data_IF_075251590078
#
_entry.id   IF_075251590078
#
_cell.length_a   1.000
_cell.length_b   1.000
_cell.length_c   1.000
_cell.angle_alpha   90.00
_cell.angle_beta   90.00
_cell.angle_gamma   90.00
#
_symmetry.space_group_name_H-M   'P 1'
#
loop_
_entity.id
_entity.type
_entity.pdbx_description
1 polymer ?
#
# COMPACT_ATOMS: atom_id res chain seq x y z
N UNK A 1 7.09 -5.26 -1.79
CA UNK A 1 5.92 -5.22 -2.86
C UNK A 1 5.95 -3.43 -2.71
N UNK A 2 5.67 -2.97 -3.94
CA UNK A 2 5.73 -1.62 -4.15
C UNK A 2 3.90 -1.84 -4.49
N UNK A 3 2.70 -0.86 -2.93
CA UNK A 3 1.14 -1.51 -3.27
C UNK A 3 0.71 -0.02 -4.27
N UNK A 4 1.81 1.17 -4.50
CA UNK A 4 0.93 2.15 -5.19
C UNK A 4 1.28 1.18 -7.36
N UNK A 5 2.55 0.80 -6.84
CA UNK A 5 2.92 -0.18 -8.65
C UNK A 5 1.92 -0.92 -8.85
N UNK A 6 1.45 -1.74 -7.52
CA UNK A 6 0.48 -2.79 -8.43
C UNK A 6 -1.11 -2.15 -8.32
N UNK A 7 -0.93 -1.33 -7.62
CA UNK A 7 -2.70 -0.35 -8.22
C UNK A 7 -2.82 0.34 -9.69
N UNK A 8 -0.80 0.86 -10.00
CA UNK A 8 -1.19 1.77 -10.54
C UNK A 8 -1.28 3.47 -10.35
N UNK A 9 -1.20 3.52 -9.29
CA UNK A 9 -1.39 5.11 -9.35
C UNK A 9 -0.42 5.47 -8.24
N UNK A 10 0.02 6.92 -8.85
CA UNK A 10 0.63 8.07 -8.15
C UNK A 10 0.77 7.80 -6.61
N UNK A 11 1.92 8.03 -5.69
CA UNK A 11 2.51 7.78 -4.22
C UNK A 11 0.95 8.94 -3.69
N UNK A 12 0.96 10.05 -4.37
CA UNK A 12 0.59 11.09 -4.23
C UNK A 12 -1.30 10.99 -3.67
N UNK A 13 -1.63 9.73 -4.42
CA UNK A 13 -3.00 9.30 -4.56
C UNK A 13 -4.21 9.57 -3.40
N UNK A 14 -5.03 10.19 -3.80
CA UNK A 14 -6.05 10.35 -2.42
C UNK A 14 -7.02 9.01 -2.42
N UNK A 15 -7.48 8.64 -0.74
CA UNK A 15 -8.32 7.96 -1.15
C UNK A 15 -9.45 7.36 -2.12
N UNK A 16 -10.08 8.65 -3.10
CA UNK A 16 -11.14 7.70 -4.09
C UNK A 16 -10.30 7.54 -5.05
N UNK A 17 -9.14 7.80 -5.38
CA UNK A 17 -8.16 7.59 -6.45
C UNK A 17 -7.58 6.12 -6.28
N UNK A 18 -6.95 5.55 -5.06
CA UNK A 18 -6.97 4.72 -4.56
C UNK A 18 -7.89 3.92 -5.23
N UNK A 19 -9.06 3.64 -4.47
CA UNK A 19 -10.54 2.74 -4.64
C UNK A 19 -10.78 2.68 -5.34
N UNK A 20 -10.55 3.49 -6.65
CA UNK A 20 -11.04 3.37 -8.03
C UNK A 20 -10.01 2.68 -9.08
N UNK A 21 -8.59 2.65 -8.28
CA UNK A 21 -7.86 2.27 -9.54
C UNK A 21 -8.02 0.77 -8.90
N UNK A 22 -8.52 0.47 -7.54
CA UNK A 22 -8.45 -0.89 -7.09
C UNK A 22 -9.58 -2.10 -7.63
N UNK A 23 -10.94 -1.52 -7.65
CA UNK A 23 -11.85 -1.84 -8.23
C UNK A 23 -12.08 -1.94 -10.27
N UNK A 24 -11.10 -1.29 -10.44
CA UNK A 24 -10.71 -1.41 -11.96
C UNK A 24 -9.94 -2.28 -12.35
N UNK A 25 -8.40 -2.46 -11.49
CA UNK A 25 -8.12 -3.55 -11.89
C UNK A 25 -8.20 -5.12 -11.14
N UNK A 26 -9.63 -5.00 -10.18
CA UNK A 26 -10.14 -6.45 -9.96
C UNK A 26 -10.97 -6.78 -10.97
N UNK A 27 -11.90 -5.93 -11.38
CA UNK A 27 -12.77 -6.31 -12.62
C UNK A 27 -12.00 -6.90 -14.03
N UNK A 28 -10.90 -7.10 -14.05
CA UNK A 28 -9.85 -7.79 -15.00
C UNK A 28 -9.10 -9.07 -13.72
N UNK A 29 -8.64 -8.99 -13.10
CA UNK A 29 -8.29 -9.90 -12.56
C UNK A 29 -9.45 -10.72 -11.03
N UNK A 30 -10.32 -11.21 -11.38
CA UNK A 30 -11.39 -11.65 -10.57
C UNK A 30 -10.32 -13.15 -9.79
N UNK A 31 -11.15 -12.95 -8.49
CA UNK A 31 -10.55 -14.44 -8.27
C UNK A 31 -10.66 -15.66 -8.79
N UNK A 32 -11.33 -15.69 -9.59
CA UNK A 32 -11.92 -16.88 -10.90
C UNK A 32 -10.76 -17.06 -11.32
N UNK A 33 -10.47 -15.78 -12.41
CA UNK A 33 -9.73 -15.78 -13.65
C UNK A 33 -8.35 -15.75 -13.25
N UNK A 34 -7.72 -15.20 -12.04
CA UNK A 34 -6.73 -14.82 -11.49
C UNK A 34 -5.97 -14.55 -10.31
N UNK A 35 -6.53 -15.78 -9.38
CA UNK A 35 -6.57 -15.62 -7.69
C UNK A 35 -5.05 -15.04 -7.34
N UNK A 36 -4.15 -15.38 -7.80
CA UNK A 36 -2.68 -14.55 -7.64
C UNK A 36 -2.53 -13.06 -7.57
N UNK A 37 -3.03 -12.65 -8.90
CA UNK A 37 -2.85 -11.18 -9.45
C UNK A 37 -4.04 -10.47 -8.47
N UNK A 38 -5.37 -11.31 -7.82
CA UNK A 38 -6.49 -10.50 -6.91
C UNK A 38 -6.18 -10.47 -5.47
N UNK A 39 -5.04 -11.39 -5.19
CA UNK A 39 -4.63 -11.10 -3.96
C UNK A 39 -3.26 -10.69 -3.60
N UNK A 40 -2.50 -10.35 -4.86
CA UNK A 40 -1.54 -9.05 -4.73
C UNK A 40 -2.43 -7.57 -4.67
N UNK A 41 -3.14 -7.07 -5.33
CA UNK A 41 -4.48 -6.37 -5.76
C UNK A 41 -5.00 -5.45 -4.29
N UNK A 42 -5.50 -6.76 -3.60
CA UNK A 42 -6.42 -6.84 -2.31
C UNK A 42 -4.98 -6.31 -0.98
N UNK A 43 -3.96 -7.03 -1.21
CA UNK A 43 -2.91 -6.62 -0.32
C UNK A 43 -2.52 -5.44 -0.45
N UNK A 44 -2.23 -5.03 -1.89
CA UNK A 44 -1.79 -3.43 -1.91
C UNK A 44 -2.50 -2.82 -1.46
N UNK A 45 -3.76 -2.91 -2.02
CA UNK A 45 -5.17 -2.23 -1.43
C UNK A 45 -5.38 -1.86 0.01
N UNK A 46 -4.91 -3.04 0.66
CA UNK A 46 -5.06 -2.72 2.23
C UNK A 46 -4.37 -1.90 2.62
N UNK A 47 -2.69 -1.81 2.21
CA UNK A 47 -1.62 -1.31 3.04
C UNK A 47 -1.44 0.46 2.58
N UNK A 48 -2.63 0.62 2.02
CA UNK A 48 -2.60 2.07 0.97
C UNK A 48 -4.24 2.66 0.87
N UNK A 49 -5.22 2.14 1.48
CA UNK A 49 -6.47 2.27 1.19
C UNK A 49 -7.07 3.56 1.85
N UNK A 50 -6.46 4.12 3.06
CA UNK A 50 -6.81 5.58 3.91
C UNK A 50 -5.28 5.65 4.15
N UNK A 51 -5.34 7.08 4.98
CA UNK A 51 -4.27 7.96 5.07
C UNK A 51 -3.83 7.02 6.31
N UNK A 52 -4.67 6.57 7.10
CA UNK A 52 -4.02 5.75 8.10
C UNK A 52 -2.91 5.00 7.65
N UNK A 53 -3.69 4.11 6.62
CA UNK A 53 -2.78 2.83 6.12
C UNK A 53 -1.26 3.71 5.50
N UNK A 54 -1.22 4.74 4.76
CA UNK A 54 -0.61 4.94 4.26
C UNK A 54 0.85 5.18 4.64
N UNK A 55 0.17 6.47 6.49
CA UNK A 55 1.10 6.28 6.97
C UNK A 55 1.73 5.71 8.11
N UNK A 56 1.50 4.35 8.26
CA UNK A 56 1.93 2.96 8.79
C UNK A 56 2.78 2.44 7.74
N UNK A 57 2.41 2.17 6.46
CA UNK A 57 3.32 1.96 5.18
C UNK A 57 4.70 2.50 4.74
N UNK A 58 4.68 4.12 4.93
CA UNK A 58 5.48 4.72 4.93
C UNK A 58 6.68 4.68 5.90
N UNK A 59 6.16 5.10 7.47
CA UNK A 59 6.58 4.32 8.91
C UNK A 59 7.59 3.10 8.52
N UNK A 60 7.25 1.90 7.91
CA UNK A 60 7.16 0.73 8.23
C UNK A 60 8.53 0.52 7.05
N UNK A 61 8.70 1.46 5.61
CA UNK A 61 9.46 0.78 4.57
C UNK A 61 10.32 2.26 4.60
N UNK A 62 10.08 3.01 5.28
CA UNK A 62 11.23 4.30 5.38
C UNK A 62 12.48 3.75 6.39
N UNK A 63 12.92 2.87 5.80
CA UNK A 63 14.14 2.30 7.12
C UNK A 63 15.11 2.91 6.40
N UNK A 64 16.17 3.88 6.98
CA UNK A 64 17.67 3.91 6.53
C UNK A 64 17.92 2.59 7.37
N UNK A 65 18.82 2.21 6.72
CA UNK A 65 19.94 0.99 7.38
C UNK A 65 20.23 1.32 8.79
N UNK A 66 19.72 0.20 9.94
CA UNK A 66 20.13 0.29 10.64
C UNK A 66 19.09 1.21 12.00
N UNK A 67 18.17 1.88 11.31
CA UNK A 67 17.36 2.93 12.06
C UNK A 67 16.24 2.34 12.10
N UNK A 68 15.24 1.24 13.06
CA UNK A 68 13.87 1.73 13.37
C UNK A 68 12.64 2.29 13.35
N UNK A 69 11.65 3.18 13.26
CA UNK A 69 10.58 3.96 13.60
C UNK A 69 10.88 3.98 15.11
N UNK A 70 10.97 2.80 15.74
CA UNK A 70 10.68 2.55 17.62
C UNK A 70 12.43 3.63 18.21
N UNK A 71 13.41 2.81 17.48
CA UNK A 71 14.57 3.39 17.48
C UNK A 71 14.55 5.39 17.35
N UNK A 72 14.09 5.63 16.62
CA UNK A 72 13.54 6.69 16.88
C UNK A 72 13.04 7.69 17.61
N UNK A 73 11.93 7.39 17.65
CA UNK A 73 10.94 7.46 18.81
C UNK A 73 11.59 7.27 20.21
N UNK A 74 12.36 6.20 20.71
CA UNK A 74 12.78 5.96 21.41
C UNK A 74 14.03 6.89 21.72
N UNK A 75 14.87 7.62 20.86
CA UNK A 75 16.04 8.88 21.09
C UNK A 75 14.88 10.22 21.16
N UNK A 76 14.12 10.44 20.87
CA UNK A 76 13.38 11.51 20.99
C UNK A 76 12.67 11.66 22.34
N UNK A 77 12.55 10.87 22.95
CA UNK A 77 12.19 10.82 24.28
C UNK A 77 13.16 11.12 25.88
#
# INVERSE_FOLDING_TARGET
>A
MNPYLVLGVPVQADDPTIRRAYLEAIKQATPEKNPTRFQSLSEAYERIKDESSRCQYELFHQESPGASPLDTILRHL
#
